data_IF_197595390020
#
_entry.id   IF_197595390020
#
_cell.length_a   1.000
_cell.length_b   1.000
_cell.length_c   1.000
_cell.angle_alpha   90.00
_cell.angle_beta   90.00
_cell.angle_gamma   90.00
#
_symmetry.space_group_name_H-M   'P 1'
#
loop_
_entity.id
_entity.type
_entity.pdbx_description
1 polymer ?
#
# COMPACT_ATOMS: atom_id res chain seq x y z
N UNK A 1 0.62 -13.96 -8.58
CA UNK A 1 0.53 -12.77 -8.12
C UNK A 1 2.01 -12.17 -8.71
N UNK A 2 1.82 -11.08 -9.16
CA UNK A 2 3.15 -10.57 -9.55
C UNK A 2 3.77 -9.61 -8.05
N UNK A 3 5.17 -9.92 -8.49
CA UNK A 3 5.83 -9.52 -7.85
C UNK A 3 5.79 -7.82 -7.61
N UNK A 4 5.57 -7.24 -8.23
CA UNK A 4 5.78 -5.88 -8.41
C UNK A 4 4.32 -5.37 -8.73
N UNK A 5 3.15 -4.54 -8.18
CA UNK A 5 2.10 -4.23 -8.35
C UNK A 5 1.66 -2.78 -8.39
N UNK A 6 0.64 -2.93 -9.95
CA UNK A 6 0.19 -1.01 -9.95
C UNK A 6 -1.05 -1.38 -8.90
N UNK A 7 -1.07 0.49 -9.04
CA UNK A 7 -2.31 0.51 -8.32
C UNK A 7 -3.59 -0.73 -8.16
N UNK A 8 -3.88 -0.50 -9.51
CA UNK A 8 -5.08 -1.54 -9.96
C UNK A 8 -4.68 -3.12 -9.44
N UNK A 9 -3.47 -3.71 -9.56
CA UNK A 9 -3.61 -4.93 -8.68
C UNK A 9 -3.57 -4.78 -7.36
N UNK A 10 -3.19 -3.78 -6.82
CA UNK A 10 -3.18 -3.82 -5.27
C UNK A 10 -4.38 -3.54 -4.68
N UNK A 11 -5.34 -2.57 -5.70
CA UNK A 11 -6.59 -2.30 -5.19
C UNK A 11 -7.67 -3.71 -5.17
N UNK A 12 -7.51 -4.38 -6.58
CA UNK A 12 -8.10 -5.32 -6.95
C UNK A 12 -7.79 -6.69 -5.59
N UNK A 13 -6.34 -6.63 -5.67
CA UNK A 13 -6.10 -7.71 -4.07
C UNK A 13 -6.57 -7.35 -2.87
N UNK A 14 -6.60 -6.65 -2.64
CA UNK A 14 -7.12 -5.44 -1.04
C UNK A 14 -8.63 -5.37 -1.17
N UNK A 15 -9.24 -5.59 -2.14
CA UNK A 15 -10.73 -5.40 -2.62
C UNK A 15 -10.83 -3.54 -2.00
N UNK A 16 -10.28 -2.80 -2.40
CA UNK A 16 -10.46 -1.76 -2.17
C UNK A 16 -10.39 -0.63 -3.02
N UNK A 17 -11.07 0.60 -3.79
CA UNK A 17 -10.88 1.21 -4.37
C UNK A 17 -9.50 2.18 -5.43
N UNK A 18 -9.32 2.11 -6.24
CA UNK A 18 -8.15 2.77 -6.64
C UNK A 18 -7.92 4.14 -5.90
N UNK A 19 -9.21 4.51 -5.68
CA UNK A 19 -8.89 6.05 -5.08
C UNK A 19 -8.69 6.02 -3.69
N UNK A 20 -8.85 4.72 -3.13
CA UNK A 20 -8.38 4.53 -1.71
C UNK A 20 -7.52 4.24 -1.64
N UNK A 21 -6.82 3.70 -2.52
CA UNK A 21 -5.33 3.26 -2.57
C UNK A 21 -4.48 4.87 -2.79
N UNK A 22 -4.60 5.47 -3.70
CA UNK A 22 -4.15 6.77 -3.92
C UNK A 22 -3.96 7.49 -3.13
N UNK A 23 -4.85 7.21 -1.78
CA UNK A 23 -5.36 8.51 -0.96
C UNK A 23 -3.83 7.49 -0.11
N UNK A 24 -3.85 6.52 0.49
CA UNK A 24 -2.96 5.70 1.12
C UNK A 24 -1.47 6.20 0.57
N UNK A 25 -1.39 6.75 -0.70
CA UNK A 25 0.27 6.94 -1.46
C UNK A 25 0.28 8.72 -1.37
N UNK A 26 -0.69 9.27 -0.86
CA UNK A 26 -0.73 10.44 -0.71
C UNK A 26 0.09 11.68 0.79
N UNK A 27 1.63 11.99 0.23
CA UNK A 27 2.47 12.43 1.07
C UNK A 27 1.41 13.25 2.31
N UNK A 28 0.71 13.51 2.24
CA UNK A 28 -0.18 14.21 3.53
C UNK A 28 -0.53 13.02 4.69
N UNK A 29 -1.20 11.94 3.50
CA UNK A 29 -1.76 10.66 4.60
C UNK A 29 -0.78 10.48 5.63
N UNK A 30 0.34 9.85 4.32
CA UNK A 30 1.59 9.41 4.78
C UNK A 30 2.14 9.76 6.40
N UNK A 31 2.49 10.80 5.98
CA UNK A 31 2.74 11.62 7.18
C UNK A 31 2.18 11.62 8.86
N UNK A 32 1.05 11.19 8.35
CA UNK A 32 0.17 11.12 9.99
C UNK A 32 -0.13 9.52 10.21
N UNK A 33 0.66 8.59 9.63
CA UNK A 33 0.23 7.09 10.15
C UNK A 33 1.49 6.31 10.56
N UNK A 34 1.37 5.56 11.89
CA UNK A 34 2.22 5.35 12.34
C UNK A 34 2.91 4.29 11.14
N UNK A 35 2.26 3.38 10.03
CA UNK A 35 2.86 2.67 9.06
C UNK A 35 2.38 2.76 8.31
N UNK A 36 2.82 3.80 7.34
CA UNK A 36 2.76 4.27 5.81
C UNK A 36 2.67 2.94 4.86
N UNK A 37 1.66 2.95 3.90
CA UNK A 37 1.61 2.34 3.25
C UNK A 37 2.98 2.18 2.45
N UNK A 38 3.73 1.00 2.16
CA UNK A 38 5.31 0.92 1.36
C UNK A 38 5.09 1.01 -0.03
N UNK A 39 5.32 2.24 -0.56
CA UNK A 39 5.58 2.52 -2.18
C UNK A 39 6.69 2.60 -2.75
N UNK A 40 6.63 2.09 -4.18
CA UNK A 40 7.98 2.24 -4.73
C UNK A 40 7.74 3.05 -5.96
N UNK A 41 8.53 3.59 -6.29
CA UNK A 41 8.46 4.65 -7.58
C UNK A 41 9.71 4.62 -8.39
N UNK A 42 9.27 3.69 -9.74
CA UNK A 42 10.19 3.57 -10.99
C UNK A 42 9.92 4.76 -11.89
N UNK A 43 10.71 5.62 -12.37
CA UNK A 43 10.49 6.84 -13.26
C UNK A 43 9.50 7.28 -12.80
N UNK A 44 8.76 7.80 -12.20
CA UNK A 44 7.76 8.66 -11.83
C UNK A 44 6.32 7.45 -11.60
N UNK A 45 6.19 6.53 -11.92
CA UNK A 45 5.40 5.69 -11.89
C UNK A 45 5.20 5.27 -10.42
N UNK A 46 4.25 5.15 -9.63
CA UNK A 46 3.64 3.82 -8.24
C UNK A 46 3.47 2.74 -8.46
N UNK A 47 4.39 1.80 -7.77
CA UNK A 47 4.41 0.72 -7.73
C UNK A 47 4.23 0.16 -6.45
N UNK A 48 4.06 -1.34 -6.10
CA UNK A 48 4.27 -1.59 -4.70
C UNK A 48 4.45 -2.87 -4.93
N UNK A 49 5.68 -3.10 -4.11
CA UNK A 49 6.49 -4.81 -3.75
C UNK A 49 5.33 -5.52 -3.19
N UNK A 50 5.04 -6.81 -3.73
CA UNK A 50 3.61 -7.90 -2.96
C UNK A 50 4.34 -8.24 -1.54
N UNK A 51 5.75 -8.14 -1.57
CA UNK A 51 6.47 -9.16 0.00
C UNK A 51 6.49 -7.80 1.15
N UNK A 52 6.24 -6.47 0.44
CA UNK A 52 6.11 -5.30 1.12
C UNK A 52 5.04 -5.04 1.84
N UNK A 53 4.25 -5.09 0.96
CA UNK A 53 2.34 -5.17 1.14
C UNK A 53 1.92 -6.33 2.00
N UNK A 54 2.53 -7.26 1.75
CA UNK A 54 2.19 -8.58 3.18
C UNK A 54 2.69 -8.14 4.55
N UNK A 55 4.14 -7.47 4.69
CA UNK A 55 4.50 -6.97 5.59
C UNK A 55 3.84 -6.05 6.54
N UNK A 56 3.42 -4.71 5.57
CA UNK A 56 2.57 -3.64 5.90
C UNK A 56 1.01 -4.31 6.67
N UNK A 57 0.54 -5.42 5.70
CA UNK A 57 -1.13 -6.08 6.28
C UNK A 57 -0.64 -7.11 7.79
N UNK A 58 0.45 -7.28 7.94
CA UNK A 58 0.45 -8.26 9.04
C UNK A 58 0.80 -6.63 10.21
N UNK A 59 1.67 -5.62 9.94
CA UNK A 59 1.51 -4.19 10.73
C UNK A 59 0.14 -3.67 11.29
N UNK A 60 -1.03 -3.90 10.16
CA UNK A 60 -2.26 -3.66 10.64
C UNK A 60 -2.75 -4.63 11.17
N UNK A 61 -2.88 -5.39 11.11
CA UNK A 61 -3.52 -6.83 12.33
C UNK A 61 -3.02 -6.84 13.46
N UNK A 62 -1.84 -6.49 13.53
CA UNK A 62 -0.89 -6.44 15.16
C UNK A 62 -1.94 -5.21 15.43
N UNK A 63 -1.92 -3.74 14.80
CA UNK A 63 -2.59 -2.65 15.47
C UNK A 63 -3.82 -3.06 16.29
N UNK A 64 -4.50 -3.49 15.14
CA UNK A 64 -5.67 -3.55 15.55
C UNK A 64 -6.38 -4.60 16.49
N UNK A 65 -4.94 -5.97 16.63
CA UNK A 65 -4.88 -6.48 17.96
C UNK A 65 -4.41 -5.89 19.12
N UNK A 66 -3.38 -5.28 19.01
CA UNK A 66 -2.78 -4.31 20.00
C UNK A 66 -3.89 -3.06 20.71
#
# INVERSE_FOLDING_TARGET
MPEILTIAELAAWLKMTRRQIYELTRERTRAVQDHPIPVLRINGNVRFRRVDIERWLEAQVMKEVA
#
